data_IF_332415686238
#
_entry.id   IF_332415686238
#
_cell.length_a   1.000
_cell.length_b   1.000
_cell.length_c   1.000
_cell.angle_alpha   90.00
_cell.angle_beta   90.00
_cell.angle_gamma   90.00
#
_symmetry.space_group_name_H-M   'P 1'
#
loop_
_entity.id
_entity.type
_entity.pdbx_description
1 polymer ?
#
# COMPACT_ATOMS: atom_id res chain seq x y z
N UNK A 1 8.98 -12.63 9.60
CA UNK A 1 9.06 -11.15 9.26
C UNK A 1 8.28 -10.58 8.04
N UNK A 2 8.03 -9.00 8.12
CA UNK A 2 7.22 -8.27 7.06
C UNK A 2 8.38 -8.61 5.63
N UNK A 3 6.65 -8.79 5.03
CA UNK A 3 7.40 -8.85 3.43
C UNK A 3 8.34 -7.65 3.17
N UNK A 4 9.37 -7.66 1.73
CA UNK A 4 10.37 -6.92 1.20
C UNK A 4 8.98 -6.07 0.78
N UNK A 5 9.32 -4.92 0.74
CA UNK A 5 9.29 -3.20 -0.31
C UNK A 5 9.78 -2.93 -1.28
N UNK A 6 10.62 -3.60 -1.53
CA UNK A 6 11.58 -3.76 -3.07
C UNK A 6 11.31 -4.69 -3.94
N UNK A 7 11.93 -4.50 -5.20
CA UNK A 7 11.16 -5.16 -6.64
C UNK A 7 10.93 -6.58 -6.12
N UNK A 8 11.87 -7.59 -5.33
CA UNK A 8 11.99 -8.86 -4.61
C UNK A 8 10.04 -8.82 -3.82
N UNK A 9 9.29 -8.15 -3.58
CA UNK A 9 8.44 -8.17 -2.55
C UNK A 9 7.28 -7.84 -3.60
N UNK A 10 6.05 -7.70 -3.01
CA UNK A 10 4.77 -7.83 -3.86
C UNK A 10 3.92 -6.68 -3.44
N UNK A 11 4.54 -5.30 -2.84
CA UNK A 11 4.03 -4.17 -2.75
C UNK A 11 3.53 -3.63 -4.33
N UNK A 12 4.07 -3.66 -5.32
CA UNK A 12 3.77 -2.74 -6.63
C UNK A 12 3.34 -3.61 -6.76
N UNK A 13 2.50 -4.86 -7.08
CA UNK A 13 1.24 -4.90 -7.59
C UNK A 13 -0.07 -4.16 -7.10
N UNK A 14 -0.19 -3.51 -6.06
CA UNK A 14 -1.15 -3.04 -5.32
C UNK A 14 -1.42 -1.80 -5.88
N UNK A 15 -2.63 -1.29 -6.18
CA UNK A 15 -2.70 0.12 -6.14
C UNK A 15 -2.70 1.06 -5.51
N UNK A 16 -2.13 2.64 -5.95
CA UNK A 16 -1.82 3.54 -4.80
C UNK A 16 -3.22 3.76 -3.41
N UNK A 17 -4.08 3.35 -3.84
CA UNK A 17 -4.99 3.68 -2.68
C UNK A 17 -5.84 2.34 -2.33
N UNK A 18 -5.06 1.04 -2.62
CA UNK A 18 -5.00 0.27 -1.47
C UNK A 18 -3.80 0.28 -0.46
N UNK A 19 -2.77 0.95 -1.04
CA UNK A 19 -1.72 1.08 -0.12
C UNK A 19 -1.83 2.05 0.88
N UNK A 20 -2.44 3.22 0.17
CA UNK A 20 -2.59 4.26 1.47
C UNK A 20 -3.45 3.61 2.30
N UNK A 21 -4.75 3.12 1.92
CA UNK A 21 -5.66 2.21 2.98
C UNK A 21 -4.95 1.57 3.95
N UNK A 22 -4.18 0.53 3.42
CA UNK A 22 -3.04 -0.23 4.54
C UNK A 22 -2.62 0.49 5.60
N UNK A 23 -2.04 1.38 5.02
CA UNK A 23 -0.82 2.55 5.72
C UNK A 23 -1.70 3.01 6.86
N UNK A 24 -2.80 3.60 6.45
CA UNK A 24 -3.69 4.43 7.38
C UNK A 24 -4.84 3.72 8.19
N UNK A 25 -5.24 3.09 8.17
CA UNK A 25 -5.99 1.87 8.96
C UNK A 25 -5.59 0.58 9.09
N UNK A 26 -4.34 0.24 8.66
CA UNK A 26 -3.79 -1.08 9.24
C UNK A 26 -4.71 -2.30 7.95
N UNK A 27 -4.40 -3.99 8.40
CA UNK A 27 -4.35 -4.53 7.26
C UNK A 27 -5.83 -4.81 7.60
N UNK A 28 -6.33 -5.33 8.66
CA UNK A 28 -7.47 -5.83 8.67
C UNK A 28 -8.64 -4.55 8.85
N UNK A 29 -8.73 -3.66 8.59
CA UNK A 29 -9.55 -2.57 9.04
C UNK A 29 -9.32 -2.53 7.05
N UNK A 30 -8.45 -1.79 6.54
CA UNK A 30 -8.58 -1.89 4.99
C UNK A 30 -9.15 -3.11 4.62
N UNK A 31 -9.04 -4.09 4.77
CA UNK A 31 -9.50 -5.31 4.81
C UNK A 31 -11.05 -5.34 4.33
N UNK A 32 -11.24 -5.60 5.48
CA UNK A 32 -13.05 -4.86 5.56
C UNK A 32 -13.84 -3.91 5.25
N UNK A 33 -13.08 -2.77 4.44
CA UNK A 33 -13.90 -2.20 4.15
C UNK A 33 -14.13 -2.15 2.58
N UNK A 34 -13.73 -3.11 2.01
CA UNK A 34 -13.21 -3.58 0.78
C UNK A 34 -14.63 -5.22 1.12
N UNK A 35 -15.36 -5.70 1.99
CA UNK A 35 -15.81 -6.64 1.90
C UNK A 35 -15.12 -8.15 2.16
N UNK A 36 -13.73 -7.77 2.65
CA UNK A 36 -13.42 -9.42 3.54
C UNK A 36 -12.71 -9.08 5.18
N UNK A 37 -14.27 -9.63 5.36
CA UNK A 37 -14.28 -9.63 6.91
C UNK A 37 -13.71 -10.87 7.55
N UNK A 38 -13.00 -11.06 8.70
CA UNK A 38 -12.13 -11.59 9.60
C UNK A 38 -11.11 -12.24 9.16
N UNK A 39 -10.28 -10.93 8.34
CA UNK A 39 -8.96 -11.19 7.48
C UNK A 39 -7.65 -11.29 9.40
N UNK A 40 -7.11 -11.70 9.68
CA UNK A 40 -5.92 -11.30 10.78
C UNK A 40 -4.86 -11.23 10.11
N UNK A 41 -5.10 -9.75 10.32
CA UNK A 41 -3.38 -8.54 10.02
C UNK A 41 -2.55 -8.06 11.07
N UNK A 42 -1.50 -8.70 11.11
CA UNK A 42 -0.55 -8.39 11.54
C UNK A 42 0.00 -6.68 11.56
N UNK A 43 -0.31 -6.23 10.58
CA UNK A 43 -0.10 -5.22 10.23
C UNK A 43 -0.84 -3.21 11.29
N UNK A 44 -0.26 -2.39 11.64
CA UNK A 44 -0.98 -1.80 12.57
C UNK A 44 -1.78 -0.44 11.70
N UNK A 45 -1.97 0.31 12.29
CA UNK A 45 -2.90 1.16 11.59
C UNK A 45 -1.47 2.67 11.64
N UNK A 46 -1.14 3.20 10.80
CA UNK A 46 -0.42 4.52 10.77
C UNK A 46 -1.22 5.65 11.27
N UNK A 47 -2.46 6.16 11.02
CA UNK A 47 -3.22 7.21 10.68
C UNK A 47 -3.25 8.36 11.90
N UNK A 48 -3.13 7.50 13.12
CA UNK A 48 -2.75 8.34 14.19
C UNK A 48 -1.80 9.41 14.48
N UNK A 49 -0.73 8.41 13.69
CA UNK A 49 1.15 8.87 13.89
C UNK A 49 1.15 9.68 13.07
N UNK A 50 0.90 9.50 11.26
CA UNK A 50 1.04 9.99 10.35
C UNK A 50 -0.04 10.96 9.10
N UNK A 51 0.12 11.65 8.98
CA UNK A 51 -0.99 12.75 8.41
C UNK A 51 -0.76 11.79 7.16
N UNK A 52 -1.71 12.50 6.01
CA UNK A 52 -2.18 11.83 4.64
C UNK A 52 -0.92 12.22 3.35
N UNK A 53 -0.45 13.18 3.50
CA UNK A 53 0.83 13.71 2.63
C UNK A 53 1.88 12.78 3.61
N UNK A 54 2.10 12.50 4.63
CA UNK A 54 3.12 11.98 4.56
C UNK A 54 3.26 10.48 4.47
N UNK A 55 1.55 9.31 4.37
CA UNK A 55 1.34 8.53 4.06
C UNK A 55 1.81 8.48 2.33
N UNK A 56 1.57 9.44 1.69
CA UNK A 56 1.70 9.67 -0.03
C UNK A 56 3.20 9.52 0.00
N UNK A 57 4.14 10.64 0.78
CA UNK A 57 5.53 10.77 0.33
C UNK A 57 6.54 9.32 0.65
N UNK A 58 5.60 8.28 1.85
CA UNK A 58 6.30 7.90 2.24
C UNK A 58 5.92 6.19 1.17
N UNK A 59 4.68 6.30 0.32
CA UNK A 59 4.38 5.38 -0.75
C UNK A 59 5.46 5.97 -1.90
N UNK A 60 5.64 7.08 -2.07
CA UNK A 60 6.32 7.46 -2.85
C UNK A 60 7.65 7.69 -3.25
N UNK A 61 8.50 7.50 -1.34
CA UNK A 61 9.89 7.38 -1.58
C UNK A 61 10.15 5.37 -1.74
N UNK A 62 9.00 4.82 -1.08
CA UNK A 62 9.32 3.19 -1.68
C UNK A 62 9.05 2.79 -3.11
N UNK A 63 7.96 3.20 -3.90
CA UNK A 63 7.91 3.40 -5.55
C UNK A 63 9.59 3.73 -5.96
N UNK A 64 10.09 4.82 -5.86
CA UNK A 64 11.43 5.48 -5.81
C UNK A 64 12.41 4.34 -6.14
N UNK A 65 12.70 3.39 -4.99
CA UNK A 65 13.49 2.45 -5.21
C UNK A 65 13.25 1.12 -5.96
N UNK A 66 11.95 1.00 -6.68
CA UNK A 66 11.93 0.05 -7.50
C UNK A 66 12.87 0.43 -8.96
N UNK A 67 12.88 -0.60 -9.92
CA UNK A 67 13.74 -0.29 -11.28
C UNK A 67 12.19 0.42 -11.73
N UNK A 68 12.71 1.36 -13.06
CA UNK A 68 11.44 1.99 -14.17
C UNK A 68 10.81 1.04 -14.03
N UNK A 69 10.73 0.03 -15.04
CA UNK A 69 9.52 -1.81 -15.36
C UNK A 69 8.53 -1.64 -14.40
N UNK A 70 9.25 -1.97 -13.06
CA UNK A 70 8.21 -1.92 -11.91
C UNK A 70 7.44 -1.08 -11.14
N UNK A 71 8.02 -0.02 -11.45
CA UNK A 71 7.25 1.72 -11.45
C UNK A 71 5.92 2.11 -12.78
N UNK A 72 6.57 1.38 -13.61
CA UNK A 72 5.55 1.32 -14.53
C UNK A 72 4.66 0.18 -14.64
N UNK A 73 4.45 -0.87 -14.05
CA UNK A 73 3.57 -1.79 -14.21
C UNK A 73 2.81 -1.44 -12.72
N UNK A 74 3.22 -1.15 -11.78
CA UNK A 74 2.45 -0.36 -10.78
C UNK A 74 1.40 0.74 -11.37
N UNK A 75 2.13 1.47 -11.91
CA UNK A 75 1.54 3.02 -12.30
C UNK A 75 0.45 2.04 -12.80
N UNK A 76 0.18 1.15 -13.99
CA UNK A 76 -0.80 0.35 -14.99
C UNK A 76 -2.20 0.29 -13.91
N UNK A 77 -1.87 -0.43 -12.57
CA UNK A 77 -2.76 -0.51 -11.65
C UNK A 77 -3.39 0.35 -10.95
N UNK A 78 -3.14 2.08 -11.30
CA UNK A 78 -3.64 3.32 -10.81
C UNK A 78 -4.75 3.33 -11.85
N UNK A 79 -5.24 2.82 -12.33
CA UNK A 79 -6.67 2.93 -13.04
C UNK A 79 -8.08 4.03 -12.17
N UNK A 80 -8.63 5.00 -12.82
CA UNK A 80 -9.38 5.87 -12.29
C UNK A 80 -10.91 4.87 -12.02
N UNK A 81 -10.85 3.75 -12.25
CA UNK A 81 -12.48 2.96 -12.04
C UNK A 81 -12.18 2.45 -10.95
N UNK A 82 -11.42 2.19 -10.28
CA UNK A 82 -11.94 1.30 -8.83
C UNK A 82 -12.11 2.27 -8.20
#
# INVERSE_FOLDING_TARGET
PAPPHDQSGHTWHHDNRLLFDYTRFGGQAALEQRGIAGFKSGMPAFGETLTEDAIWDILAFIRSSWPKRVQDMQASRNNPDH
#
